data_IF_787662604987
#
_entry.id   IF_787662604987
#
_cell.length_a   1.000
_cell.length_b   1.000
_cell.length_c   1.000
_cell.angle_alpha   90.00
_cell.angle_beta   90.00
_cell.angle_gamma   90.00
#
_symmetry.space_group_name_H-M   'P 1'
#
loop_
_entity.id
_entity.type
_entity.pdbx_description
1 polymer ?
#
# COMPACT_ATOMS: atom_id res chain seq x y z
N UNK A 1 3.55 16.52 0.22
CA UNK A 1 3.61 15.83 0.48
C UNK A 1 4.20 15.11 1.08
N UNK A 2 5.16 15.71 2.02
CA UNK A 2 6.35 15.30 2.80
C UNK A 2 5.45 14.26 3.61
N UNK A 3 4.65 14.25 4.41
CA UNK A 3 4.08 13.78 5.52
C UNK A 3 3.80 12.40 5.39
N UNK A 4 3.02 11.80 3.93
CA UNK A 4 3.17 10.36 4.22
C UNK A 4 4.34 10.01 3.65
N UNK A 5 4.99 10.47 3.00
CA UNK A 5 6.92 10.11 2.84
C UNK A 5 7.57 9.96 3.75
N UNK A 6 7.41 10.74 5.10
CA UNK A 6 8.11 10.74 6.00
C UNK A 6 7.59 9.60 7.42
N UNK A 7 6.63 9.27 6.96
CA UNK A 7 6.03 7.80 8.16
C UNK A 7 6.41 6.52 6.91
N UNK A 8 6.72 6.99 5.82
CA UNK A 8 6.91 5.61 5.17
C UNK A 8 8.37 5.39 5.36
N UNK A 9 9.31 6.32 5.25
CA UNK A 9 10.96 6.01 5.82
C UNK A 9 10.91 5.78 6.47
N UNK A 10 10.28 6.32 7.86
CA UNK A 10 10.80 5.96 8.79
C UNK A 10 10.27 4.35 9.12
N UNK A 11 9.66 3.70 8.93
CA UNK A 11 9.32 2.61 8.52
C UNK A 11 9.82 1.85 8.18
N UNK A 12 10.52 2.36 6.87
CA UNK A 12 11.36 1.69 6.05
C UNK A 12 13.11 1.44 6.90
N UNK A 13 13.38 2.85 8.17
CA UNK A 13 14.44 2.89 8.60
C UNK A 13 14.41 1.98 10.08
N UNK A 14 13.03 1.75 10.10
CA UNK A 14 13.17 0.52 11.42
C UNK A 14 13.16 -0.52 11.13
N UNK A 15 12.79 -0.89 9.88
CA UNK A 15 12.72 -2.49 9.43
C UNK A 15 14.17 -3.20 8.92
N UNK A 16 14.86 -1.61 8.56
CA UNK A 16 16.39 -2.53 7.95
C UNK A 16 17.07 -2.02 9.54
N UNK A 17 16.93 -1.54 10.50
CA UNK A 17 17.76 -1.56 11.71
C UNK A 17 17.32 -3.21 12.56
N UNK A 18 16.17 -3.30 12.05
CA UNK A 18 16.19 -4.69 12.30
C UNK A 18 16.52 -6.06 11.72
N UNK A 19 16.46 -5.55 10.81
CA UNK A 19 16.91 -6.43 10.31
C UNK A 19 16.72 -7.93 10.14
N UNK A 20 16.28 -8.69 10.14
CA UNK A 20 16.17 -9.80 10.14
C UNK A 20 15.12 -10.19 10.22
N UNK A 21 14.17 -9.99 11.03
CA UNK A 21 13.64 -10.09 10.87
C UNK A 21 12.80 -11.38 10.97
N UNK A 22 12.58 -11.01 10.31
CA UNK A 22 12.93 -12.28 9.46
C UNK A 22 11.50 -12.86 9.41
N UNK A 23 11.26 -13.14 10.31
CA UNK A 23 10.44 -13.83 10.71
C UNK A 23 9.23 -13.48 10.46
N UNK A 24 9.03 -12.71 10.45
CA UNK A 24 7.82 -11.97 10.61
C UNK A 24 7.65 -11.86 9.15
N UNK A 25 6.26 -11.90 8.85
CA UNK A 25 5.55 -10.89 8.07
C UNK A 25 5.81 -9.91 7.30
N UNK A 26 6.10 -9.25 8.51
CA UNK A 26 6.46 -7.62 8.07
C UNK A 26 7.40 -7.28 7.18
N UNK A 27 7.43 -6.53 6.94
CA UNK A 27 7.78 -6.55 5.40
C UNK A 27 7.82 -4.37 5.11
N UNK A 28 9.12 -3.91 5.03
CA UNK A 28 9.60 -2.60 4.94
C UNK A 28 8.86 -2.03 5.84
N UNK A 29 8.35 -2.48 6.97
CA UNK A 29 7.39 -1.44 7.87
C UNK A 29 5.93 -1.95 7.65
N UNK A 30 5.54 -3.03 6.93
CA UNK A 30 3.65 -3.07 6.79
C UNK A 30 3.86 -4.73 6.92
N UNK A 31 2.50 -4.69 7.11
CA UNK A 31 2.57 -6.31 7.71
C UNK A 31 2.54 -7.46 6.81
N UNK A 32 2.94 -7.27 5.42
CA UNK A 32 3.29 -8.38 4.60
C UNK A 32 3.98 -7.55 3.48
N UNK A 33 4.40 -8.43 2.55
CA UNK A 33 4.53 -8.11 1.09
C UNK A 33 3.62 -7.49 0.45
N UNK A 34 2.67 -8.20 0.29
CA UNK A 34 1.49 -8.05 -0.58
C UNK A 34 1.11 -6.31 -0.15
N UNK A 35 0.87 -6.39 1.17
CA UNK A 35 0.44 -4.95 1.32
C UNK A 35 1.36 -3.85 1.33
N UNK A 36 2.87 -4.20 1.36
CA UNK A 36 3.90 -3.04 0.69
C UNK A 36 3.58 -3.05 -0.71
N UNK A 37 3.61 -3.68 -1.35
CA UNK A 37 3.56 -4.03 -2.93
C UNK A 37 2.24 -2.94 -3.03
N UNK A 38 1.21 -3.39 -2.76
CA UNK A 38 0.27 -2.46 -3.12
C UNK A 38 0.05 -1.05 -2.28
N UNK A 39 0.71 -0.63 -1.69
CA UNK A 39 0.71 0.40 -1.35
C UNK A 39 1.78 1.24 -2.08
N UNK A 40 2.73 0.12 -2.54
CA UNK A 40 3.80 1.32 -3.23
C UNK A 40 3.18 1.06 -4.75
N UNK A 41 2.42 0.69 -5.20
CA UNK A 41 1.72 0.95 -6.83
C UNK A 41 0.55 1.85 -6.57
N UNK A 42 -0.03 2.05 -5.48
CA UNK A 42 -0.71 3.27 -5.08
C UNK A 42 0.22 4.46 -5.52
N UNK A 43 1.27 4.10 -4.55
CA UNK A 43 2.40 5.54 -4.35
C UNK A 43 2.43 5.81 -5.76
N UNK A 44 3.39 4.91 -6.27
CA UNK A 44 4.03 5.36 -7.81
C UNK A 44 3.27 5.04 -8.72
N UNK A 45 2.40 4.66 -8.82
CA UNK A 45 1.62 4.81 -10.74
C UNK A 45 0.38 6.02 -10.53
N UNK A 46 0.86 6.74 -11.24
CA UNK A 46 0.29 8.45 -11.24
C UNK A 46 -1.45 7.84 -11.50
N UNK A 47 -2.05 7.09 -11.99
CA UNK A 47 -3.15 6.71 -12.82
C UNK A 47 -3.81 6.04 -11.38
N UNK A 48 -3.03 5.22 -10.85
CA UNK A 48 -3.22 4.63 -9.39
C UNK A 48 -3.51 5.74 -8.14
N UNK A 49 -2.35 6.68 -8.27
CA UNK A 49 -2.22 7.48 -7.50
C UNK A 49 -3.91 8.81 -6.98
N UNK A 50 -4.28 9.04 -8.22
CA UNK A 50 -5.18 10.25 -8.18
C UNK A 50 -6.25 9.03 -8.02
N UNK A 51 -6.69 7.94 -8.13
CA UNK A 51 -7.81 7.09 -8.20
C UNK A 51 -8.18 6.85 -6.50
N UNK A 52 -6.93 6.85 -6.25
CA UNK A 52 -6.72 6.22 -4.72
C UNK A 52 -6.96 7.31 -3.74
N UNK A 53 -7.01 8.41 -4.48
CA UNK A 53 -6.79 9.63 -3.22
C UNK A 53 -8.19 10.06 -3.58
N UNK A 54 -8.95 9.67 -4.43
CA UNK A 54 -10.66 10.07 -4.77
C UNK A 54 -11.44 9.00 -3.89
N UNK A 55 -10.97 7.90 -3.69
CA UNK A 55 -11.61 7.13 -2.21
C UNK A 55 -11.69 7.20 -0.77
N UNK A 56 -12.84 7.06 -0.52
CA UNK A 56 -12.54 7.28 1.31
C UNK A 56 -11.65 6.28 1.78
N UNK A 57 -11.52 4.63 1.52
CA UNK A 57 -10.86 3.85 2.10
C UNK A 57 -10.41 2.47 0.60
N UNK A 58 -9.81 1.29 0.99
CA UNK A 58 -9.27 0.96 0.10
C UNK A 58 -10.54 0.18 -0.45
N UNK A 59 -10.99 -0.76 0.58
CA UNK A 59 -12.27 -0.93 -0.22
C UNK A 59 -13.26 -0.34 -1.47
N UNK A 60 -12.95 0.87 -0.99
CA UNK A 60 -13.77 1.90 -2.31
C UNK A 60 -12.83 1.92 -4.20
N UNK A 61 -11.82 1.84 -3.51
CA UNK A 61 -10.34 1.77 -4.17
C UNK A 61 -10.52 0.31 -5.00
N UNK A 62 -10.47 -0.77 -4.54
CA UNK A 62 -11.03 -2.04 -4.79
C UNK A 62 -12.06 -2.26 -5.79
N UNK A 63 -13.09 -1.54 -5.82
CA UNK A 63 -14.68 -1.24 -5.95
C UNK A 63 -14.58 -0.44 -7.36
N UNK A 64 -13.42 0.78 -7.82
CA UNK A 64 -13.52 1.32 -8.95
C UNK A 64 -12.46 0.25 -9.74
N UNK A 65 -11.74 -0.45 -9.05
CA UNK A 65 -10.60 -1.12 -10.40
C UNK A 65 -11.35 -2.70 -10.68
N UNK A 66 -12.65 -2.90 -9.89
CA UNK A 66 -13.53 -4.34 -10.42
C UNK A 66 -13.18 -4.55 -12.05
N UNK A 67 -13.91 -3.15 -12.48
CA UNK A 67 -13.69 -3.76 -14.42
C UNK A 67 -12.30 -3.04 -14.78
N UNK A 68 -11.37 -2.80 -13.88
CA UNK A 68 -9.98 -2.27 -14.92
C UNK A 68 -9.57 -3.39 -15.24
N UNK A 69 -8.96 -3.35 -16.21
CA UNK A 69 -8.18 -4.14 -16.95
C UNK A 69 -7.31 -4.87 -15.50
N UNK A 70 -6.54 -3.71 -15.39
CA UNK A 70 -5.29 -4.13 -14.48
C UNK A 70 -5.72 -4.11 -12.89
N UNK A 71 -6.27 -5.05 -12.47
CA UNK A 71 -6.33 -5.15 -11.10
C UNK A 71 -5.11 -6.04 -10.22
N UNK A 72 -3.85 -5.98 -10.90
CA UNK A 72 -2.38 -6.69 -10.41
C UNK A 72 -1.68 -5.20 -10.20
N UNK A 73 -1.13 -5.31 -9.51
CA UNK A 73 0.01 -4.86 -9.35
C UNK A 73 1.46 -5.39 -10.32
N UNK A 74 2.28 -4.22 -10.93
CA UNK A 74 3.16 -5.01 -11.88
C UNK A 74 4.45 -6.01 -11.64
N UNK A 75 4.32 -5.76 -9.67
CA UNK A 75 4.90 -7.27 -9.51
C UNK A 75 3.87 -8.46 -9.20
N UNK A 76 2.71 -8.39 -9.15
CA UNK A 76 1.86 -9.68 -9.48
C UNK A 76 1.07 -9.60 -8.54
N UNK A 77 0.83 -8.88 -7.54
CA UNK A 77 0.16 -8.86 -6.05
C UNK A 77 -1.31 -8.34 -7.07
N UNK A 78 -2.08 -9.77 -6.68
CA UNK A 78 -3.69 -8.61 -7.03
C UNK A 78 -4.27 -7.58 -6.05
N UNK A 79 -4.76 -7.01 -6.43
CA UNK A 79 -5.56 -5.67 -5.32
C UNK A 79 -6.54 -6.40 -4.57
N UNK A 80 -7.06 -7.76 -5.07
CA UNK A 80 -8.03 -8.07 -4.17
C UNK A 80 -7.40 -9.52 -3.49
N UNK A 81 -6.23 -9.38 -3.00
CA UNK A 81 -5.55 -10.56 -2.23
C UNK A 81 -5.89 -11.02 -0.85
N UNK A 82 -6.82 -11.82 -0.71
CA UNK A 82 -6.87 -12.25 1.17
C UNK A 82 -5.82 -11.30 1.78
N UNK A 83 -4.46 -11.53 1.93
CA UNK A 83 -3.64 -11.07 2.75
C UNK A 83 -3.30 -9.97 2.87
N UNK A 84 -4.13 -8.99 2.49
CA UNK A 84 -3.42 -7.67 2.18
C UNK A 84 -4.59 -7.10 3.99
N UNK A 85 -3.37 -6.23 4.04
CA UNK A 85 -4.16 -5.46 5.62
C UNK A 85 -4.61 -4.40 4.91
N UNK A 86 -6.03 -4.09 5.10
CA UNK A 86 -6.89 -3.20 4.58
C UNK A 86 -6.33 -2.20 5.87
N UNK A 87 -6.44 -2.07 7.04
CA UNK A 87 -6.46 -1.37 7.73
C UNK A 87 -5.22 -0.15 7.21
N UNK A 88 -4.38 -1.08 7.28
CA UNK A 88 -2.76 -0.32 6.78
C UNK A 88 -3.53 0.69 5.63
N UNK A 89 -4.16 0.01 4.00
CA UNK A 89 -4.27 0.47 3.02
C UNK A 89 -5.03 1.94 3.27
N UNK A 90 -6.46 1.60 4.16
CA UNK A 90 -6.96 2.53 4.56
C UNK A 90 -6.39 3.78 5.15
N UNK A 91 -5.18 3.68 5.89
CA UNK A 91 -4.49 4.48 6.51
C UNK A 91 -3.56 5.33 5.62
N UNK A 92 -3.18 4.69 4.86
CA UNK A 92 -2.37 5.31 3.34
C UNK A 92 -3.22 5.73 2.56
N UNK A 93 -4.83 5.58 2.02
CA UNK A 93 -5.52 6.17 1.53
C UNK A 93 -5.69 7.63 1.84
N UNK A 94 -5.29 7.61 3.60
CA UNK A 94 -6.01 8.51 4.13
C UNK A 94 -5.04 9.69 4.37
N UNK A 95 -3.91 9.54 4.28
CA UNK A 95 -2.38 10.28 4.18
C UNK A 95 -2.34 10.25 2.89
N UNK A 96 -2.78 10.27 1.94
CA UNK A 96 -2.62 10.38 0.63
C UNK A 96 -3.42 11.98 0.64
N UNK A 97 -4.41 11.76 1.04
CA UNK A 97 -5.19 13.10 0.90
C UNK A 97 -5.03 14.20 2.06
N UNK A 98 -3.97 14.01 3.09
CA UNK A 98 -3.38 15.00 3.56
C UNK A 98 -2.40 15.81 3.09
#
# INVERSE_FOLDING_TARGET
MGEPSKARIFRLLNNQLGGDKTMNQEYNGWTNYETWNVALYMDNDHESYELAKTCKNYKEYQFFNLTHPRNTTPDGVSLFDPKLNHKELDDKITEMKA
#
